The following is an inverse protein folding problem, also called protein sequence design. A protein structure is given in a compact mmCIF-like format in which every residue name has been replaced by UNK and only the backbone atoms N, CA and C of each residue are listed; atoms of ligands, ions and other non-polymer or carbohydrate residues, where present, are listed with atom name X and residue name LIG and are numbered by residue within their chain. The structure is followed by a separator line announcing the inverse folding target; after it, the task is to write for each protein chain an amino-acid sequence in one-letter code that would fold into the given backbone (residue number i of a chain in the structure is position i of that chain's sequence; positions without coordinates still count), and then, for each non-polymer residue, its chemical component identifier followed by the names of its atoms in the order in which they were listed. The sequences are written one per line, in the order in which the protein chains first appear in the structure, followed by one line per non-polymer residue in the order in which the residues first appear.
data_IF_677368235080
#
_entry.id   IF_677368235080
#
_cell.length_a   1.000
_cell.length_b   1.000
_cell.length_c   1.000
_cell.angle_alpha   90.00
_cell.angle_beta   90.00
_cell.angle_gamma   90.00
#
_symmetry.space_group_name_H-M   'P 1'
#
loop_
_entity.id
_entity.type
_entity.pdbx_description
1 polymer ?
#
# COMPACT_ATOMS: atom_id res chain seq x y z
N UNK A 1 16.65 -40.40 25.70
CA UNK A 1 16.14 -38.87 25.37
C UNK A 1 15.05 -39.51 24.11
N UNK A 2 13.96 -38.90 24.86
CA UNK A 2 12.57 -39.18 23.60
C UNK A 2 12.69 -38.65 22.40
N UNK A 3 12.77 -39.31 21.06
CA UNK A 3 12.95 -38.81 20.25
C UNK A 3 11.45 -37.85 19.58
N UNK A 4 12.16 -36.01 19.79
CA UNK A 4 10.45 -35.57 19.62
C UNK A 4 10.31 -36.51 17.82
N UNK A 5 8.92 -36.08 17.78
CA UNK A 5 7.97 -37.06 16.87
C UNK A 5 8.01 -36.18 16.08
N UNK A 6 8.54 -36.58 14.76
CA UNK A 6 8.37 -35.70 12.83
C UNK A 6 7.52 -34.84 13.07
N UNK A 7 6.16 -35.25 13.65
CA UNK A 7 4.84 -34.68 13.18
C UNK A 7 4.80 -33.50 14.53
N UNK A 8 5.17 -33.27 15.44
CA UNK A 8 5.73 -32.06 16.45
C UNK A 8 6.57 -31.24 15.82
N UNK A 9 7.49 -31.95 15.41
CA UNK A 9 8.61 -30.74 14.68
C UNK A 9 7.97 -29.83 13.43
N UNK A 10 7.37 -30.74 12.87
CA UNK A 10 6.82 -29.92 12.02
C UNK A 10 5.16 -29.30 12.13
N UNK A 11 4.56 -29.38 12.95
CA UNK A 11 3.60 -28.68 13.90
C UNK A 11 4.72 -27.31 14.28
N UNK A 12 5.39 -27.53 14.97
CA UNK A 12 6.51 -26.60 15.28
C UNK A 12 7.25 -25.75 14.66
N UNK A 13 7.88 -26.16 13.29
CA UNK A 13 7.90 -25.49 12.36
C UNK A 13 6.93 -24.78 11.00
N UNK A 14 5.69 -25.00 11.34
CA UNK A 14 4.90 -24.71 10.76
C UNK A 14 4.13 -23.81 11.87
N UNK A 15 3.68 -23.89 13.20
CA UNK A 15 3.63 -22.55 13.95
C UNK A 15 4.99 -21.47 14.26
N UNK A 16 6.25 -21.80 13.44
CA UNK A 16 7.06 -20.54 14.07
C UNK A 16 6.79 -19.73 12.51
N UNK A 17 6.60 -20.41 11.00
CA UNK A 17 6.93 -20.03 9.95
C UNK A 17 5.78 -18.87 9.84
N UNK A 18 4.55 -19.64 9.83
CA UNK A 18 3.34 -18.98 10.20
C UNK A 18 3.31 -17.88 11.57
N UNK A 19 4.58 -17.95 12.41
CA UNK A 19 4.44 -16.82 13.62
C UNK A 19 3.91 -15.79 13.59
N UNK A 20 3.45 -15.51 14.79
CA UNK A 20 2.61 -14.19 15.07
C UNK A 20 3.37 -12.75 15.03
N UNK A 21 4.03 -12.57 14.16
CA UNK A 21 4.40 -11.29 13.62
C UNK A 21 2.90 -10.59 12.71
N UNK A 22 2.19 -10.58 13.98
CA UNK A 22 0.99 -9.13 13.60
C UNK A 22 1.94 -8.06 12.86
N UNK A 23 2.23 -8.27 11.62
CA UNK A 23 2.80 -7.19 10.71
C UNK A 23 2.21 -5.84 10.90
N UNK A 24 2.81 -5.02 10.61
CA UNK A 24 2.24 -3.49 10.54
C UNK A 24 2.53 -3.39 9.36
N UNK A 25 1.67 -2.42 9.13
CA UNK A 25 1.14 -2.96 6.97
C UNK A 25 0.96 -1.64 6.46
N UNK A 26 1.70 -0.92 5.54
CA UNK A 26 1.88 -0.24 4.68
C UNK A 26 0.94 -0.84 3.68
N UNK A 27 -0.22 -0.10 3.01
CA UNK A 27 -1.16 -0.77 1.82
C UNK A 27 -1.92 -2.01 2.11
N UNK A 28 -2.55 -1.97 3.29
CA UNK A 28 -3.13 -3.01 4.03
C UNK A 28 -4.75 -2.36 4.07
N UNK A 29 -5.93 -3.07 3.95
CA UNK A 29 -7.06 -2.93 4.77
C UNK A 29 -7.20 -2.57 5.99
N UNK A 30 -7.14 -1.48 6.28
CA UNK A 30 -6.80 -0.80 7.83
C UNK A 30 -8.50 -0.91 8.74
N UNK A 31 -9.68 -0.97 8.32
CA UNK A 31 -10.82 -1.65 9.15
C UNK A 31 -10.88 -0.92 10.19
N UNK A 32 -10.78 -1.44 11.28
CA UNK A 32 -10.62 -0.74 12.78
C UNK A 32 -9.60 -0.98 13.45
N UNK A 33 -8.11 -1.48 12.47
CA UNK A 33 -6.77 -1.29 13.11
C UNK A 33 -5.72 -0.31 12.90
N UNK A 34 -4.94 -0.01 14.29
CA UNK A 34 -3.99 1.03 14.21
C UNK A 34 -2.74 0.30 13.55
N UNK A 35 -2.62 -0.70 12.78
CA UNK A 35 -1.95 -1.11 12.60
C UNK A 35 -1.52 -1.55 11.08
N UNK A 36 -2.47 -1.28 10.70
CA UNK A 36 -2.73 -0.49 9.41
C UNK A 36 -3.09 0.44 8.32
N UNK A 37 -2.37 0.58 7.42
CA UNK A 37 -2.76 2.29 6.44
C UNK A 37 -2.85 1.46 5.35
N UNK A 38 -3.73 2.31 4.75
CA UNK A 38 -3.93 2.15 3.19
C UNK A 38 -2.92 3.16 2.43
N UNK A 39 -2.39 2.76 1.60
CA UNK A 39 -1.39 4.04 0.72
C UNK A 39 -2.04 5.02 -0.28
N UNK A 40 -3.19 4.46 -0.83
CA UNK A 40 -3.85 5.36 -1.56
C UNK A 40 -4.76 6.12 -0.91
N UNK A 41 -4.84 6.34 0.32
CA UNK A 41 -5.01 7.36 1.36
C UNK A 41 -4.06 8.68 1.26
N UNK A 42 -2.69 8.46 0.76
CA UNK A 42 -1.96 9.64 0.22
C UNK A 42 -2.51 10.27 -0.87
N UNK A 43 -3.38 10.00 -1.42
CA UNK A 43 -4.14 10.90 -2.76
C UNK A 43 -4.87 12.02 -2.14
N UNK A 44 -5.06 12.15 -0.85
CA UNK A 44 -6.18 13.10 0.16
C UNK A 44 -4.97 14.37 -0.36
N UNK A 45 -3.34 13.82 -0.36
CA UNK A 45 -2.32 14.98 -0.03
C UNK A 45 -2.37 15.48 -1.63
N UNK A 46 -2.20 14.45 -2.42
CA UNK A 46 -1.55 14.78 -3.66
C UNK A 46 -2.12 13.77 -4.77
N UNK A 47 -2.70 13.69 -5.66
CA UNK A 47 -3.51 12.56 -6.50
C UNK A 47 -2.46 11.69 -6.97
N UNK A 48 -1.29 11.98 -7.24
CA UNK A 48 -0.35 10.68 -7.92
C UNK A 48 0.90 10.22 -6.70
N UNK A 49 0.27 10.76 -5.64
CA UNK A 49 1.14 10.24 -4.33
C UNK A 49 1.47 9.18 -4.18
N UNK A 50 0.20 8.55 -3.96
CA UNK A 50 0.85 6.67 -4.23
C UNK A 50 1.50 6.32 -4.78
N UNK A 51 1.26 6.67 -6.05
CA UNK A 51 1.72 5.95 -7.57
C UNK A 51 3.64 6.55 -7.50
N UNK A 52 3.53 7.95 -7.46
CA UNK A 52 5.08 7.92 -7.44
C UNK A 52 5.84 7.01 -6.06
N UNK A 53 5.46 6.95 -5.05
CA UNK A 53 5.58 5.81 -4.25
C UNK A 53 6.34 4.71 -4.73
N UNK A 54 4.90 4.22 -5.43
CA UNK A 54 4.94 2.62 -5.96
C UNK A 54 6.51 2.87 -7.26
N UNK A 55 6.02 3.90 -7.49
CA UNK A 55 7.49 3.77 -9.31
C UNK A 55 8.59 4.21 -8.62
N UNK A 56 8.95 4.76 -7.11
CA UNK A 56 10.29 4.54 -6.64
C UNK A 56 10.76 3.37 -5.69
N UNK A 57 9.56 2.50 -5.45
CA UNK A 57 10.12 1.10 -5.24
C UNK A 57 10.29 0.26 -5.95
N UNK A 58 9.72 -0.08 -7.11
CA UNK A 58 10.14 -0.79 -8.11
C UNK A 58 11.23 0.01 -9.17
N UNK A 59 11.84 1.25 -9.20
CA UNK A 59 12.79 1.72 -9.59
C UNK A 59 14.36 1.73 -8.99
N UNK A 60 14.12 1.95 -7.72
CA UNK A 60 15.40 2.57 -7.10
C UNK A 60 15.77 1.23 -6.31
N UNK A 61 16.75 0.85 -5.87
CA UNK A 61 17.40 -0.11 -4.83
C UNK A 61 17.30 0.33 -3.92
N UNK A 62 17.55 1.67 -3.25
CA UNK A 62 17.25 2.27 -1.97
C UNK A 62 16.58 3.26 -1.83
N UNK A 63 15.16 3.27 -1.36
CA UNK A 63 14.35 4.41 -1.74
C UNK A 63 14.03 5.37 -0.27
N UNK A 64 14.17 6.68 -0.26
CA UNK A 64 13.73 7.33 0.53
C UNK A 64 12.65 8.73 0.07
N UNK A 65 11.65 7.80 0.57
CA UNK A 65 10.08 8.93 0.15
C UNK A 65 9.71 9.70 0.92
N UNK A 66 9.84 11.18 0.43
CA UNK A 66 9.18 12.28 1.61
C UNK A 66 8.22 12.51 1.04
N UNK A 67 7.34 13.00 2.25
CA UNK A 67 6.06 13.52 1.37
C UNK A 67 5.41 14.67 3.07
N UNK A 68 4.76 15.80 2.91
CA UNK A 68 4.15 16.54 3.83
C UNK A 68 2.78 16.48 3.67
N UNK A 69 1.73 16.51 4.83
CA UNK A 69 0.46 16.50 4.25
C UNK A 69 0.21 18.32 3.87
N UNK A 70 1.30 18.97 4.24
CA UNK A 70 1.19 20.34 3.06
C UNK A 70 1.97 20.31 1.85
N UNK A 71 1.84 19.39 1.24
CA UNK A 71 2.44 19.52 -0.35
C UNK A 71 1.10 19.68 -1.04
N UNK A 72 1.28 20.87 -1.67
CA UNK A 72 0.47 21.47 -2.42
C UNK A 72 1.00 21.74 -3.41
N UNK A 73 0.99 20.38 -4.38
CA UNK A 73 1.18 20.99 -6.24
C UNK A 73 0.52 21.71 -6.37
N UNK A 74 0.57 23.33 -7.05
CA UNK A 74 -0.47 23.72 -7.89
C UNK A 74 -0.38 22.85 -9.46
N UNK A 75 -1.79 22.40 -9.88
CA UNK A 75 -1.71 21.80 -10.88
C UNK A 75 -1.88 23.14 -11.74
N UNK A 76 -0.89 23.60 -11.48
CA UNK A 76 -0.53 24.78 -12.84
C UNK A 76 0.31 23.56 -13.85
N UNK A 77 -0.74 23.48 -14.76
CA UNK A 77 0.18 23.33 -16.33
C UNK A 77 0.05 24.89 -16.63
N UNK A 78 1.93 24.89 -16.50
CA UNK A 78 2.35 25.65 -17.47
C UNK A 78 1.35 26.64 -18.50
N UNK A 79 1.60 27.84 -17.49
CA UNK A 79 0.71 28.91 -18.32
C UNK A 79 2.44 29.99 -18.62
N UNK A 80 3.05 29.66 -19.61
CA UNK A 80 4.23 30.66 -20.08
C UNK A 80 3.40 32.18 -19.70
N UNK A 81 4.37 32.56 -19.68
CA UNK A 81 4.83 34.27 -19.46
C UNK A 81 3.76 35.03 -20.52
N UNK A 82 3.30 35.57 -20.50
CA UNK A 82 2.30 36.94 -21.18
C UNK A 82 1.92 37.59 -20.31
N UNK A 83 2.94 38.88 -20.52
CA UNK A 83 2.86 40.40 -19.89
C UNK A 83 1.31 41.05 -20.13
N UNK A 84 1.26 42.09 -19.17
CA UNK A 84 0.55 43.55 -19.29
C UNK A 84 -0.94 43.16 -20.31
N UNK A 85 -2.21 43.26 -19.32
CA UNK A 85 -2.71 44.18 -19.81
C UNK A 85 -3.41 44.76 -18.48
N UNK A 86 -3.50 46.41 -18.01
CA UNK A 86 -4.69 46.60 -16.90
C UNK A 86 -5.67 46.83 -17.69
N UNK A 87 -6.87 46.08 -16.99
CA UNK A 87 -7.90 47.39 -17.02
C UNK A 87 -8.59 47.29 -15.93
N UNK A 88 -8.85 49.02 -15.13
CA UNK A 88 -10.20 48.63 -14.18
C UNK A 88 -11.55 48.70 -15.41
N UNK A 89 -12.42 48.44 -14.90
CA UNK A 89 -13.81 49.01 -14.83
C UNK A 89 -15.00 48.27 -14.00
N UNK A 90 -15.57 48.88 -12.80
CA UNK A 90 -16.07 48.56 -12.43
C UNK A 90 -17.79 48.66 -13.14
N UNK A 91 -18.88 47.14 -12.77
CA UNK A 91 -20.16 47.73 -12.39
C UNK A 91 -20.50 46.37 -12.05
N UNK A 92 -21.51 46.89 -10.85
CA UNK A 92 -22.47 45.92 -10.22
C UNK A 92 -23.14 45.07 -10.88
N UNK A 93 -23.31 44.07 -10.69
CA UNK A 93 -24.24 43.15 -10.46
C UNK A 93 -24.28 42.17 -9.52
N UNK A 94 -25.45 42.67 -8.40
CA UNK A 94 -25.95 41.00 -7.73
C UNK A 94 -26.65 39.91 -8.54
N UNK A 95 -25.96 38.75 -8.43
CA UNK A 95 -26.85 37.16 -8.05
C UNK A 95 -25.83 36.40 -7.75
N UNK A 96 -26.59 35.51 -7.54
CA UNK A 96 -25.82 33.78 -6.79
C UNK A 96 -24.74 33.02 -6.25
N UNK A 97 -24.26 34.11 -5.37
CA UNK A 97 -22.86 33.72 -4.50
C UNK A 97 -23.54 32.51 -3.85
N UNK A 98 -23.99 31.92 -2.97
CA UNK A 98 -24.90 31.35 -2.21
C UNK A 98 -23.90 29.64 -1.88
N UNK A 99 -24.86 29.03 -2.91
CA UNK A 99 -24.47 27.67 -3.77
C UNK A 99 -23.15 27.13 -3.78
N UNK A 100 -22.13 28.11 -4.35
CA UNK A 100 -20.54 28.07 -4.56
C UNK A 100 -20.18 27.89 -3.34
N UNK A 101 -20.43 29.07 -2.49
CA UNK A 101 -19.78 29.35 -1.44
C UNK A 101 -19.92 28.16 -0.56
N UNK A 102 -20.91 27.79 -0.17
CA UNK A 102 -21.17 26.43 0.86
C UNK A 102 -20.26 25.73 0.27
N UNK A 103 -20.21 24.91 -1.05
CA UNK A 103 -19.59 23.84 -1.89
C UNK A 103 -18.31 23.87 -1.41
N UNK A 104 -17.79 25.46 -1.94
CA UNK A 104 -16.64 25.12 -1.58
C UNK A 104 -15.59 24.86 -0.04
N UNK A 105 -16.45 25.44 0.79
CA UNK A 105 -16.36 25.34 2.82
C UNK A 105 -16.81 24.22 2.90
N UNK A 106 -17.42 23.90 2.46
CA UNK A 106 -17.87 21.92 2.57
C UNK A 106 -17.03 20.96 2.50
N UNK A 107 -15.88 21.38 1.07
CA UNK A 107 -15.06 20.71 0.78
C UNK A 107 -13.64 20.83 1.33
N UNK A 108 -13.57 22.01 1.62
CA UNK A 108 -11.99 22.52 2.39
C UNK A 108 -12.17 21.86 3.69
N UNK A 109 -13.20 21.99 4.57
CA UNK A 109 -13.33 21.15 5.67
C UNK A 109 -13.45 19.84 5.72
N UNK A 110 -13.77 19.04 4.82
CA UNK A 110 -14.26 17.63 4.66
C UNK A 110 -12.01 17.04 3.93
N UNK A 111 -11.97 17.64 3.37
CA UNK A 111 -10.24 17.45 3.14
C UNK A 111 -8.90 18.18 4.04
N UNK A 112 -9.68 18.95 5.01
CA UNK A 112 -8.98 19.54 6.41
C UNK A 112 -9.02 17.93 7.19
N UNK A 113 -10.09 17.69 7.32
CA UNK A 113 -10.40 16.66 8.90
C UNK A 113 -9.79 15.00 7.86
N UNK A 114 -9.53 15.13 6.58
CA UNK A 114 -8.62 13.83 5.77
C UNK A 114 -7.84 14.00 6.30
N UNK A 115 -7.15 14.97 5.84
CA UNK A 115 -5.62 15.40 6.09
C UNK A 115 -5.20 14.90 7.82
N UNK A 116 -5.93 15.17 8.36
CA UNK A 116 -5.73 15.07 10.30
C UNK A 116 -6.13 13.83 10.63
N UNK A 117 -6.92 13.21 9.75
CA UNK A 117 -7.15 11.14 10.10
C UNK A 117 -5.90 10.74 9.54
N UNK A 118 -5.23 11.31 8.48
CA UNK A 118 -4.21 10.59 7.48
C UNK A 118 -2.97 10.90 8.70
N UNK A 119 -2.62 12.07 9.15
CA UNK A 119 -1.43 12.36 10.20
C UNK A 119 -2.10 11.52 11.41
N UNK A 120 -3.04 11.52 12.36
CA UNK A 120 -3.04 10.41 12.95
C UNK A 120 -2.88 8.76 12.60
N UNK A 121 -3.49 8.78 11.44
CA UNK A 121 -3.13 7.27 11.17
C UNK A 121 -1.58 6.56 11.47
N UNK A 122 -0.92 7.70 10.46
CA UNK A 122 0.74 7.32 9.95
C UNK A 122 1.07 8.07 11.67
N UNK A 123 0.93 8.40 12.33
CA UNK A 123 1.65 8.48 14.19
C UNK A 123 1.09 7.55 14.64
N UNK A 124 0.08 7.02 14.48
CA UNK A 124 -0.17 5.53 15.49
C UNK A 124 0.56 4.25 14.75
N UNK A 125 0.62 4.07 13.65
CA UNK A 125 1.15 3.45 12.69
C UNK A 125 2.97 2.98 12.80
N UNK A 126 3.45 4.32 13.01
CA UNK A 126 4.92 4.67 13.51
C UNK A 126 4.95 4.03 14.98
N UNK A 127 4.05 4.74 15.58
CA UNK A 127 4.48 4.31 17.54
C UNK A 127 4.13 3.10 17.64
N UNK A 128 3.28 2.13 16.57
CA UNK A 128 2.98 0.52 17.08
C UNK A 128 3.97 -0.03 16.80
N UNK A 129 4.71 0.41 15.33
CA UNK A 129 5.90 -0.69 14.26
C UNK A 129 7.01 0.39 15.77
N UNK A 130 7.47 1.07 16.87
CA UNK A 130 8.74 1.26 17.65
C UNK A 130 7.94 0.59 18.85
N UNK A 131 7.15 0.50 18.93
CA UNK A 131 6.70 -0.37 20.32
C UNK A 131 7.08 -2.37 20.18
N UNK A 132 6.85 -2.30 18.74
CA UNK A 132 7.18 -3.96 18.41
C UNK A 132 8.64 -4.02 18.34
N UNK A 133 9.06 -3.06 17.44
CA UNK A 133 10.28 -3.24 17.77
C UNK A 133 11.09 -3.30 19.07
N UNK A 134 10.67 -2.27 19.90
CA UNK A 134 11.28 -2.01 21.26
C UNK A 134 10.65 -3.72 21.90
N UNK A 135 10.04 -4.24 21.76
CA UNK A 135 9.87 -5.35 22.78
C UNK A 135 10.34 -6.57 21.77
N UNK A 136 10.33 -6.58 20.71
CA UNK A 136 10.79 -8.19 19.69
C UNK A 136 12.18 -7.84 18.96
N UNK A 137 12.77 -5.98 18.80
CA UNK A 137 14.01 -6.05 18.33
C UNK A 137 14.31 -5.92 16.90
N UNK A 138 12.78 -6.16 16.14
CA UNK A 138 12.74 -6.47 14.77
C UNK A 138 12.09 -5.39 14.62
N UNK A 139 12.01 -4.57 13.28
CA UNK A 139 11.38 -3.92 12.43
C UNK A 139 10.12 -4.73 12.01
N UNK A 140 8.94 -4.35 12.42
CA UNK A 140 7.70 -5.31 11.23
C UNK A 140 6.93 -4.56 10.83
N UNK A 141 7.38 -3.19 10.16
CA UNK A 141 6.64 -2.39 8.85
C UNK A 141 6.98 -3.27 7.55
N UNK A 142 5.82 -3.22 6.89
CA UNK A 142 6.16 -3.69 5.32
C UNK A 142 5.03 -3.27 4.87
N UNK A 143 5.33 -2.99 3.66
CA UNK A 143 4.77 -1.95 2.54
C UNK A 143 4.14 -3.84 1.61
N UNK A 144 3.13 -4.12 1.80
CA UNK A 144 2.45 -4.83 0.56
C UNK A 144 1.91 -4.65 -0.65
N UNK A 145 2.56 -5.17 -1.60
CA UNK A 145 1.94 -4.93 -3.25
C UNK A 145 2.11 -6.03 -4.16
N UNK A 146 1.57 -6.77 -4.85
CA UNK A 146 0.35 -5.86 -5.20
C UNK A 146 -0.68 -6.65 -4.35
N UNK A 147 -2.20 -6.44 -4.02
CA UNK A 147 -2.89 -7.13 -3.34
C UNK A 147 -3.44 -8.35 -4.32
N UNK A 148 -3.71 -9.25 -3.95
CA UNK A 148 -4.33 -10.46 -4.25
C UNK A 148 -5.70 -10.41 -3.40
N UNK A 149 -6.67 -10.21 -4.18
CA UNK A 149 -8.53 -10.58 -3.27
C UNK A 149 -9.09 -11.26 -4.22
N UNK A 150 -9.12 -12.93 -3.52
CA UNK A 150 -9.96 -14.07 -3.78
C UNK A 150 -10.60 -14.16 -3.23
N UNK A 151 -11.50 -15.20 -3.71
CA UNK A 151 -12.41 -15.96 -2.88
C UNK A 151 -12.12 -17.36 -2.55
N UNK A 152 -11.62 -17.85 -1.30
CA UNK A 152 -11.57 -19.31 -0.99
C UNK A 152 -12.81 -20.59 -1.03
N UNK A 153 -12.24 -21.71 -1.06
CA UNK A 153 -12.93 -22.86 -1.49
C UNK A 153 -14.23 -22.56 -0.53
N UNK A 154 -14.26 -21.94 0.75
CA UNK A 154 -15.35 -21.79 1.81
C UNK A 154 -16.08 -20.77 1.59
N UNK A 155 -15.97 -19.99 0.59
CA UNK A 155 -16.37 -18.63 -0.03
C UNK A 155 -16.39 -17.66 0.61
N UNK A 156 -14.77 -17.45 1.65
CA UNK A 156 -14.75 -16.11 2.71
C UNK A 156 -13.85 -15.15 1.68
N UNK A 157 -13.73 -13.52 1.52
CA UNK A 157 -12.72 -13.13 0.98
C UNK A 157 -11.53 -12.81 1.94
N UNK A 158 -10.51 -13.34 1.13
CA UNK A 158 -9.00 -12.77 1.22
C UNK A 158 -8.67 -11.95 0.75
N UNK A 159 -7.85 -10.87 1.15
CA UNK A 159 -7.16 -9.65 0.79
C UNK A 159 -5.51 -10.08 0.96
N UNK A 160 -4.77 -10.39 0.62
CA UNK A 160 -3.44 -10.57 0.97
C UNK A 160 -2.90 -9.66 -0.03
N UNK A 161 -1.19 -9.17 0.26
CA UNK A 161 -0.14 -8.50 -0.42
C UNK A 161 0.70 -10.18 -0.84
N UNK A 162 0.79 -9.88 -2.41
CA UNK A 162 1.56 -10.68 -3.01
C UNK A 162 3.37 -10.94 -2.21
N UNK A 163 4.00 -9.59 -2.51
CA UNK A 163 4.73 -9.38 -1.98
C UNK A 163 4.92 -8.15 -1.42
N UNK A 164 5.97 -8.24 0.11
CA UNK A 164 6.05 -7.34 1.25
C UNK A 164 7.33 -6.98 0.99
N UNK A 165 7.69 -5.78 1.06
CA UNK A 165 8.80 -4.99 0.98
C UNK A 165 8.92 -4.62 2.93
N UNK A 166 10.19 -4.75 3.40
CA UNK A 166 10.00 -4.37 4.63
C UNK A 166 10.83 -2.56 4.49
N UNK A 167 10.22 -1.76 5.00
CA UNK A 167 10.11 -0.59 5.17
C UNK A 167 10.63 -0.18 6.49
N UNK A 168 11.26 1.35 6.54
CA UNK A 168 11.06 2.01 7.48
C UNK A 168 10.06 3.78 7.63
N UNK A 169 9.65 4.02 8.19
CA UNK A 169 9.27 5.15 8.57
C UNK A 169 8.92 6.11 9.56
N UNK A 170 9.51 7.32 9.56
CA UNK A 170 10.15 8.10 10.71
C UNK A 170 9.20 9.51 10.36
N UNK A 171 8.79 10.37 11.19
CA UNK A 171 8.64 11.36 11.06
C UNK A 171 10.09 12.59 11.17
N UNK A 172 10.48 13.33 10.09
CA UNK A 172 11.30 14.61 9.90
C UNK A 172 11.05 15.69 10.98
N UNK A 173 12.22 16.47 11.12
CA UNK A 173 12.22 17.75 11.68
C UNK A 173 11.37 19.06 11.14
N UNK A 174 10.42 18.75 9.68
CA UNK A 174 9.44 19.59 9.14
C UNK A 174 7.79 19.37 9.53
N UNK A 175 7.39 19.88 9.64
CA UNK A 175 5.76 20.13 10.48
C UNK A 175 4.71 18.98 9.16
N UNK A 176 4.61 18.29 10.01
CA UNK A 176 3.66 16.86 9.44
C UNK A 176 4.23 16.08 8.31
N UNK A 177 5.20 16.35 8.54
CA UNK A 177 6.34 15.42 6.96
C UNK A 177 7.10 14.53 7.47
N UNK A 178 7.00 13.04 6.78
CA UNK A 178 7.43 11.49 7.19
C UNK A 178 8.33 11.14 5.73
N UNK A 179 9.21 10.33 6.22
CA UNK A 179 10.16 9.96 5.49
C UNK A 179 9.86 8.36 5.16
N UNK A 180 9.56 7.68 4.37
CA UNK A 180 9.15 6.28 4.35
C UNK A 180 10.95 5.77 3.43
N UNK A 181 11.44 4.96 4.16
CA UNK A 181 12.66 4.64 3.55
C UNK A 181 13.11 2.96 3.50
N UNK A 182 14.04 2.70 2.57
CA UNK A 182 14.25 1.08 2.56
C UNK A 182 15.62 1.24 1.77
N UNK A 183 16.64 0.24 2.41
CA UNK A 183 18.28 0.06 2.09
C UNK A 183 18.20 -1.80 0.99
N UNK A 184 18.99 -2.12 0.89
CA UNK A 184 19.69 -3.13 0.34
C UNK A 184 19.16 -3.94 1.39
N UNK A 185 19.60 -4.13 2.86
CA UNK A 185 19.61 -4.59 3.74
C UNK A 185 18.22 -4.87 4.13
N UNK A 186 17.20 -4.13 4.08
CA UNK A 186 15.98 -4.48 4.19
C UNK A 186 15.15 -5.68 3.21
N UNK A 187 14.59 -6.42 3.53
CA UNK A 187 14.56 -7.66 2.92
C UNK A 187 12.92 -7.42 2.15
N UNK A 188 13.14 -7.96 1.10
CA UNK A 188 11.83 -8.37 0.33
C UNK A 188 11.72 -9.87 0.23
N UNK A 189 9.86 -10.15 0.07
CA UNK A 189 9.70 -11.67 0.45
C UNK A 189 7.96 -11.85 -0.33
N UNK A 190 7.95 -12.94 -0.04
CA UNK A 190 6.48 -13.47 -0.33
C UNK A 190 5.73 -13.51 0.41
N UNK A 191 4.47 -13.52 0.60
CA UNK A 191 3.86 -12.76 2.36
C UNK A 191 3.61 -14.46 2.79
N UNK A 192 4.05 -15.21 3.43
CA UNK A 192 4.13 -16.70 4.16
C UNK A 192 2.40 -16.39 3.97
N UNK A 193 1.81 -15.18 4.51
CA UNK A 193 1.14 -16.42 5.08
C UNK A 193 0.18 -17.04 4.02
N UNK A 194 -0.37 -15.56 2.97
CA UNK A 194 -0.63 -16.23 2.11
C UNK A 194 -0.39 -17.31 1.05
N UNK A 195 1.15 -17.81 0.85
CA UNK A 195 1.58 -18.86 0.56
C UNK A 195 0.64 -20.10 1.70
N UNK A 196 1.00 -19.97 3.19
CA UNK A 196 0.18 -21.04 3.68
C UNK A 196 -1.08 -21.12 3.40
N UNK A 197 -1.88 -19.80 3.22
CA UNK A 197 -3.37 -20.12 3.15
C UNK A 197 -3.47 -20.64 1.58
N UNK A 198 -3.22 -20.54 0.54
CA UNK A 198 -2.65 -20.75 -0.92
C UNK A 198 -2.61 -22.42 -0.97
N UNK A 199 -1.86 -23.13 -0.22
CA UNK A 199 -1.18 -24.44 0.34
C UNK A 199 -2.18 -25.29 0.40
N UNK A 200 -3.02 -24.68 1.69
CA UNK A 200 -4.03 -25.16 2.00
C UNK A 200 -5.11 -25.79 1.51
N UNK A 201 -5.72 -24.09 1.02
CA UNK A 201 -6.88 -24.11 0.41
C UNK A 201 -7.24 -24.81 -0.86
N UNK A 202 -5.91 -24.10 -1.48
CA UNK A 202 -5.79 -24.77 -3.26
C UNK A 202 -4.73 -25.94 -3.72
N UNK A 203 -3.85 -26.05 -2.81
CA UNK A 203 -2.91 -27.34 -3.05
C UNK A 203 -1.30 -26.52 -3.84
N UNK A 204 -1.69 -24.72 -3.91
CA UNK A 204 -0.83 -24.54 -4.73
C UNK A 204 0.49 -23.83 -3.85
N UNK A 205 1.84 -24.24 -4.96
CA UNK A 205 2.88 -24.04 -3.75
C UNK A 205 3.51 -22.96 -4.84
N UNK A 206 3.17 -21.97 -3.89
CA UNK A 206 3.28 -20.33 -4.03
C UNK A 206 5.42 -20.46 -4.37
N UNK A 207 6.08 -20.31 -5.02
CA UNK A 207 7.49 -20.16 -5.11
C UNK A 207 8.00 -19.32 -4.99
N UNK A 208 9.21 -18.77 -3.96
CA UNK A 208 9.51 -17.49 -3.35
C UNK A 208 10.73 -16.90 -4.62
N UNK A 209 11.21 -15.61 -4.06
CA UNK A 209 11.62 -14.96 -4.79
C UNK A 209 13.54 -15.43 -5.15
N UNK A 210 13.57 -15.52 -6.22
CA UNK A 210 14.92 -16.13 -7.04
C UNK A 210 15.86 -15.01 -6.24
N UNK A 211 17.31 -15.89 -5.81
CA UNK A 211 18.23 -15.20 -5.16
C UNK A 211 18.57 -13.85 -6.67
N UNK A 212 18.48 -14.13 -7.68
CA UNK A 212 18.88 -13.79 -8.78
C UNK A 212 18.09 -12.19 -9.12
N UNK A 213 16.86 -12.17 -9.14
CA UNK A 213 15.70 -11.50 -8.99
C UNK A 213 16.26 -10.36 -7.61
N UNK A 214 16.62 -11.07 -6.62
CA UNK A 214 17.04 -10.05 -5.19
C UNK A 214 18.44 -9.66 -5.31
N UNK A 215 19.50 -9.89 -6.26
CA UNK A 215 20.70 -9.30 -6.27
C UNK A 215 20.94 -8.20 -6.38
N UNK A 216 20.02 -6.97 -7.30
CA UNK A 216 20.05 -6.05 -7.47
C UNK A 216 19.42 -4.99 -6.78
N UNK A 217 19.17 -5.36 -5.54
CA UNK A 217 18.25 -4.88 -4.14
C UNK A 217 16.84 -4.58 -4.33
N UNK A 218 16.65 -5.05 -5.72
CA UNK A 218 15.23 -4.58 -5.94
C UNK A 218 14.31 -5.35 -6.46
N UNK A 219 12.82 -5.05 -6.96
CA UNK A 219 12.20 -5.80 -8.05
C UNK A 219 11.88 -4.90 -8.65
N UNK A 220 11.97 -5.25 -10.02
CA UNK A 220 11.52 -3.96 -10.90
C UNK A 220 10.11 -4.45 -11.60
N UNK A 221 9.36 -3.83 -12.58
CA UNK A 221 8.10 -3.80 -13.31
C UNK A 221 7.88 -5.30 -13.63
N UNK A 222 9.10 -5.93 -14.64
CA UNK A 222 8.66 -6.98 -15.56
C UNK A 222 9.71 -8.19 -14.20
N UNK A 223 9.84 -8.04 -13.74
CA UNK A 223 10.41 -9.32 -12.42
C UNK A 223 8.96 -9.06 -11.57
N UNK A 224 8.05 -8.32 -11.19
CA UNK A 224 7.17 -7.90 -10.44
C UNK A 224 6.04 -8.61 -11.80
N UNK A 225 5.84 -8.35 -12.42
CA UNK A 225 5.09 -9.11 -13.64
C UNK A 225 5.33 -10.31 -13.69
N UNK A 226 6.29 -11.04 -13.84
CA UNK A 226 6.81 -12.59 -14.07
C UNK A 226 5.98 -12.97 -12.67
N UNK A 227 6.70 -12.48 -11.27
CA UNK A 227 5.90 -13.15 -10.15
C UNK A 227 4.50 -13.29 -10.65
N UNK A 228 3.68 -12.16 -10.68
CA UNK A 228 2.24 -12.00 -10.95
C UNK A 228 1.48 -12.86 -11.49
N UNK A 229 2.12 -13.28 -12.90
CA UNK A 229 1.88 -14.40 -14.07
C UNK A 229 1.70 -15.40 -13.42
N UNK A 230 3.05 -15.76 -13.00
CA UNK A 230 3.56 -17.41 -12.55
C UNK A 230 1.95 -17.73 -11.38
N UNK A 231 1.89 -17.02 -10.26
CA UNK A 231 0.66 -16.79 -9.26
C UNK A 231 -0.76 -17.30 -10.56
N UNK A 232 -0.83 -16.46 -11.54
CA UNK A 232 -1.81 -16.23 -11.26
C UNK A 232 -2.56 -17.40 -12.54
N UNK A 233 -1.18 -18.20 -13.36
CA UNK A 233 -1.36 -19.39 -14.07
C UNK A 233 -1.18 -20.41 -13.08
N UNK A 234 -1.02 -20.64 -12.07
CA UNK A 234 -0.89 -21.78 -10.78
C UNK A 234 -2.32 -21.21 -10.33
N UNK A 235 -2.93 -20.40 -10.33
CA UNK A 235 -4.47 -20.42 -9.84
C UNK A 235 -5.42 -20.48 -10.92
N UNK A 236 -4.57 -20.94 -12.14
CA UNK A 236 -5.83 -20.98 -13.48
C UNK A 236 -6.75 -19.64 -13.84
N UNK A 237 -6.25 -18.63 -13.35
CA UNK A 237 -7.06 -17.40 -13.69
C UNK A 237 -6.21 -16.23 -14.40
N UNK A 238 -7.41 -15.76 -15.59
CA UNK A 238 -6.58 -14.84 -16.11
C UNK A 238 -6.81 -13.11 -15.63
N UNK A 239 -6.35 -12.40 -15.40
CA UNK A 239 -6.46 -11.31 -15.06
C UNK A 239 -5.36 -10.21 -16.07
N UNK A 240 -5.94 -9.00 -16.55
CA UNK A 240 -5.05 -8.15 -16.92
C UNK A 240 -4.19 -7.52 -15.67
N UNK A 241 -3.03 -7.63 -15.82
CA UNK A 241 -1.97 -7.08 -15.06
C UNK A 241 -1.29 -5.92 -15.84
N UNK A 242 -1.51 -4.94 -16.85
CA UNK A 242 -1.23 -4.01 -17.36
C UNK A 242 -0.72 -3.08 -16.24
N UNK A 243 -1.47 -2.73 -15.20
CA UNK A 243 -1.26 -1.63 -14.43
C UNK A 243 -0.15 -1.79 -13.57
N UNK A 244 0.57 -3.25 -13.88
CA UNK A 244 2.08 -2.74 -12.68
C UNK A 244 2.74 -2.45 -14.05
N UNK A 245 2.49 -2.40 -15.29
CA UNK A 245 4.20 -1.83 -16.62
C UNK A 245 3.16 -0.36 -16.46
N UNK A 246 1.96 0.47 -16.13
CA UNK A 246 1.85 1.83 -16.26
C UNK A 246 2.01 2.51 -15.51
N UNK A 247 2.95 4.08 -15.92
CA UNK A 247 2.94 4.34 -14.29
C UNK A 247 2.05 5.46 -14.33
N UNK A 248 1.45 5.72 -14.88
CA UNK A 248 -0.42 6.43 -14.83
C UNK A 248 -1.39 5.89 -14.25
N UNK A 249 -1.37 4.68 -14.11
CA UNK A 249 -2.80 4.08 -13.29
C UNK A 249 -2.72 4.41 -12.20
N UNK A 250 -3.87 4.81 -11.79
CA UNK A 250 -4.02 5.08 -10.28
C UNK A 250 -4.11 3.91 -9.13
N UNK A 251 -3.68 4.46 -8.26
CA UNK A 251 -3.99 3.33 -7.18
C UNK A 251 -4.99 3.47 -6.68
N UNK A 252 -6.39 2.17 -6.32
CA UNK A 252 -7.34 3.02 -5.56
C UNK A 252 -7.44 2.31 -3.88
N UNK A 253 -8.20 3.18 -3.57
CA UNK A 253 -8.65 2.31 -2.48
C UNK A 253 -8.97 1.19 -2.36
N UNK A 254 -8.65 1.11 -1.12
CA UNK A 254 -8.71 -0.64 -0.82
C UNK A 254 -9.87 -0.79 -0.16
N UNK A 255 -11.12 -1.47 -0.71
CA UNK A 255 -12.15 -1.64 -0.44
C UNK A 255 -12.67 -2.29 0.52
N UNK A 256 -13.67 -2.09 1.23
CA UNK A 256 -14.29 -3.09 2.01
C UNK A 256 -14.38 -4.41 2.12
N UNK A 257 -14.65 -5.34 2.53
CA UNK A 257 -14.67 -7.16 1.96
C UNK A 257 -16.03 -7.44 2.09
N UNK A 258 -16.73 -6.31 2.26
CA UNK A 258 -18.25 -6.53 1.48
C UNK A 258 -18.62 -5.99 0.39
N UNK A 259 -17.74 -4.73 -0.28
CA UNK A 259 -17.52 -4.60 -1.39
C UNK A 259 -17.02 -6.03 -2.49
N UNK A 260 -15.80 -6.20 -2.01
CA UNK A 260 -15.74 -7.33 -2.83
C UNK A 260 -16.25 -8.63 -2.89
N UNK A 261 -16.88 -8.74 -1.46
CA UNK A 261 -18.05 -9.98 -2.18
C UNK A 261 -18.76 -9.59 -3.31
N UNK A 262 -19.81 -8.80 -3.69
CA UNK A 262 -20.61 -8.39 -4.60
C UNK A 262 -19.71 -8.20 -5.73
N UNK A 263 -18.37 -8.30 -5.86
CA UNK A 263 -17.70 -8.44 -7.14
C UNK A 263 -17.20 -10.03 -7.92
N UNK A 264 -16.71 -10.46 -6.79
CA UNK A 264 -16.49 -12.30 -6.41
C UNK A 264 -17.68 -12.90 -6.49
N UNK A 265 -17.77 -13.60 -7.89
CA UNK A 265 -19.47 -14.46 -7.55
C UNK A 265 -18.85 -15.94 -7.55
N UNK A 266 -17.50 -16.15 -7.91
CA UNK A 266 -17.43 -17.79 -8.25
C UNK A 266 -16.50 -17.86 -6.81
N UNK A 267 -16.58 -19.15 -6.49
CA UNK A 267 -15.22 -19.23 -5.62
C UNK A 267 -14.00 -19.86 -5.89
N UNK A 268 -12.76 -19.28 -5.60
CA UNK A 268 -11.81 -19.89 -6.43
C UNK A 268 -11.34 -18.43 -7.37
N UNK A 269 -11.86 -17.84 -7.56
CA UNK A 269 -11.47 -16.50 -8.40
C UNK A 269 -10.59 -15.45 -7.50
#
# INVERSE_FOLDING_TARGET
MENLNPEIFQAFQNKLKTGNRRGVHLNAIPGNSRYKFDLARLSDIHKSLPEHFIINLLTQKNVNFKFSIHDKITDEVSKTEEKDNIYLFDEEKEESKNETTEVVLVKDKTRETALEKLSISLENLIFQNEVIQSEKGINSLGFGFPMLIRKDMDGQISASPILIWSVNIKPVNELNTWEISRTEDDPIYVNEVLINHLQNDSGIVVEQISEEMLADGKIDKPELLQICKTLLDQLKITQNLDFILNNYEEIPLIKTKASYEEQLQNNGD
#
